data_IF_468901861554
#
_entry.id   IF_468901861554
#
_cell.length_a   1.000
_cell.length_b   1.000
_cell.length_c   1.000
_cell.angle_alpha   90.00
_cell.angle_beta   90.00
_cell.angle_gamma   90.00
#
_symmetry.space_group_name_H-M   'P 1'
#
loop_
_entity.id
_entity.type
_entity.pdbx_description
1 polymer ?
#
# COMPACT_ATOMS: atom_id res chain seq x y z
N UNK A 1 8.67 -12.51 14.05
CA UNK A 1 7.76 -12.65 15.11
C UNK A 1 7.28 -14.17 14.42
N UNK A 2 7.14 -15.28 15.31
CA UNK A 2 7.11 -16.61 14.67
C UNK A 2 6.15 -16.95 14.48
N UNK A 3 4.98 -16.32 14.52
CA UNK A 3 3.95 -16.73 13.62
C UNK A 3 3.98 -16.62 11.90
N UNK A 4 4.50 -15.19 11.61
CA UNK A 4 4.52 -14.58 10.51
C UNK A 4 6.08 -15.57 9.81
N UNK A 5 7.11 -16.20 10.36
CA UNK A 5 8.08 -16.86 9.68
C UNK A 5 7.50 -18.51 9.28
N UNK A 6 6.80 -18.90 10.35
CA UNK A 6 5.95 -20.07 9.87
C UNK A 6 5.00 -20.00 8.63
N UNK A 7 4.34 -18.67 8.56
CA UNK A 7 3.56 -18.47 7.17
C UNK A 7 4.29 -18.45 6.26
N UNK A 8 5.38 -17.71 6.57
CA UNK A 8 6.42 -17.56 4.99
C UNK A 8 6.68 -19.14 5.19
N UNK A 9 7.91 -19.91 5.97
CA UNK A 9 8.00 -21.42 5.68
C UNK A 9 6.58 -21.71 5.10
N UNK A 10 5.33 -22.10 5.38
CA UNK A 10 4.59 -22.80 4.64
C UNK A 10 4.11 -22.22 3.30
N UNK A 11 4.02 -21.25 2.75
CA UNK A 11 3.77 -20.54 2.20
C UNK A 11 5.22 -20.81 0.86
N UNK A 12 6.43 -20.86 1.27
CA UNK A 12 7.20 -21.51 0.20
C UNK A 12 7.44 -22.59 -0.19
N UNK A 13 7.24 -23.73 1.08
CA UNK A 13 6.80 -25.14 1.01
C UNK A 13 6.43 -24.92 -0.20
N UNK A 14 4.68 -24.63 -0.09
CA UNK A 14 3.35 -24.76 -1.22
C UNK A 14 3.48 -24.38 -2.27
N UNK A 15 4.29 -22.85 -1.96
CA UNK A 15 4.09 -22.11 -3.88
C UNK A 15 5.52 -21.69 -4.31
N UNK A 16 6.41 -21.96 -3.21
CA UNK A 16 7.80 -21.29 -3.41
C UNK A 16 8.05 -19.59 -3.52
N UNK A 17 6.88 -19.15 -2.80
CA UNK A 17 6.38 -17.66 -2.55
C UNK A 17 6.04 -17.30 -1.44
N UNK A 18 7.11 -18.10 -0.90
CA UNK A 18 6.97 -17.88 1.30
C UNK A 18 6.52 -15.96 1.61
N UNK A 19 7.68 -15.66 0.91
CA UNK A 19 7.51 -13.70 1.45
C UNK A 19 6.44 -13.04 0.96
N UNK A 20 5.85 -13.64 0.06
CA UNK A 20 4.92 -12.81 -1.10
C UNK A 20 3.93 -12.90 0.11
N UNK A 21 3.07 -14.23 0.01
CA UNK A 21 1.69 -14.73 0.60
C UNK A 21 1.83 -14.72 2.00
N UNK A 22 3.02 -14.79 2.92
CA UNK A 22 3.52 -14.68 4.38
C UNK A 22 3.49 -13.10 5.15
N UNK A 23 4.07 -12.48 3.91
CA UNK A 23 4.33 -11.19 4.46
C UNK A 23 3.63 -10.01 3.48
N UNK A 24 3.99 -9.23 2.31
CA UNK A 24 3.89 -8.46 1.29
C UNK A 24 2.37 -8.60 0.75
N UNK A 25 1.67 -9.36 0.74
CA UNK A 25 0.68 -9.40 0.45
C UNK A 25 -0.19 -9.13 1.43
N UNK A 26 -0.31 -9.73 2.47
CA UNK A 26 -1.17 -9.33 4.03
C UNK A 26 -0.64 -7.96 4.28
N UNK A 27 0.56 -7.51 4.15
CA UNK A 27 0.67 -5.68 4.33
C UNK A 27 -0.01 -5.11 3.78
N UNK A 28 -0.17 -4.89 2.29
CA UNK A 28 -0.65 -4.56 1.09
C UNK A 28 -2.36 -4.48 1.27
N UNK A 29 -2.52 -5.76 1.97
CA UNK A 29 -3.85 -5.71 1.79
C UNK A 29 -4.55 -4.81 3.22
N UNK A 30 -3.81 -4.58 4.17
CA UNK A 30 -4.27 -3.61 5.51
C UNK A 30 -3.77 -2.07 4.96
N UNK A 31 -3.04 -2.03 4.06
CA UNK A 31 -2.88 -0.65 3.39
C UNK A 31 -3.43 -0.22 2.62
N UNK A 32 -4.19 -0.86 1.96
CA UNK A 32 -5.58 -0.53 0.86
C UNK A 32 -6.88 -0.60 1.60
N UNK A 33 -6.99 -1.79 2.79
CA UNK A 33 -8.24 -1.48 3.69
C UNK A 33 -8.14 0.05 4.41
N UNK A 34 -6.79 0.55 4.90
CA UNK A 34 -6.61 1.47 5.52
C UNK A 34 -6.91 2.91 4.80
N UNK A 35 -6.40 3.19 3.51
CA UNK A 35 -6.74 3.74 2.29
C UNK A 35 -8.18 3.87 1.67
N UNK A 36 -9.19 2.76 1.69
CA UNK A 36 -10.12 2.79 1.68
C UNK A 36 -11.20 3.08 2.59
N UNK A 37 -10.83 3.27 4.11
CA UNK A 37 -10.87 4.11 4.97
C UNK A 37 -11.12 5.86 4.48
N UNK A 38 -10.43 6.53 3.82
CA UNK A 38 -10.26 7.89 3.52
C UNK A 38 -11.29 8.36 2.59
N UNK A 39 -12.24 7.50 1.89
CA UNK A 39 -13.57 8.22 0.96
C UNK A 39 -14.65 7.21 1.59
N UNK A 40 -15.85 8.06 2.54
CA UNK A 40 -17.08 7.00 2.62
C UNK A 40 -18.78 7.75 2.36
N UNK A 41 -18.34 8.87 1.64
CA UNK A 41 -19.29 9.39 1.12
C UNK A 41 -18.89 9.98 -0.65
N UNK A 42 -19.99 10.16 -1.46
CA UNK A 42 -19.66 11.08 -2.86
C UNK A 42 -19.03 12.47 -2.73
N UNK A 43 -19.39 12.89 -1.24
CA UNK A 43 -18.57 14.81 -1.14
C UNK A 43 -17.11 14.34 -0.13
N UNK A 44 -16.99 13.60 0.19
CA UNK A 44 -15.79 13.18 0.64
C UNK A 44 -14.12 13.60 -0.33
N UNK A 45 -13.72 14.12 0.22
CA UNK A 45 -11.81 14.55 -0.38
C UNK A 45 -11.26 14.34 0.80
N UNK A 46 -10.30 13.26 -0.18
CA UNK A 46 -9.14 12.75 0.82
C UNK A 46 -7.82 12.49 0.18
N UNK A 47 -6.95 12.89 0.43
CA UNK A 47 -5.71 12.31 -0.17
C UNK A 47 -4.69 11.34 0.74
N UNK A 48 -4.28 10.07 0.62
CA UNK A 48 -3.61 9.34 0.97
C UNK A 48 -2.48 9.21 0.71
N UNK A 49 -1.85 9.59 1.45
CA UNK A 49 0.25 9.00 1.02
C UNK A 49 0.89 7.83 1.69
N UNK A 50 1.26 7.38 0.70
CA UNK A 50 2.41 6.10 1.09
C UNK A 50 3.78 5.98 1.26
N UNK A 51 4.14 6.27 2.98
CA UNK A 51 5.57 6.84 3.19
C UNK A 51 6.30 5.91 3.47
N UNK A 52 6.53 5.00 2.28
CA UNK A 52 8.14 4.05 1.87
C UNK A 52 8.08 3.73 0.73
N UNK A 53 9.58 4.17 0.14
CA UNK A 53 9.94 3.47 -1.01
C UNK A 53 9.85 1.88 -1.31
N UNK A 54 9.45 0.77 -0.34
CA UNK A 54 8.83 -0.07 -0.69
C UNK A 54 7.76 -0.26 -2.02
N UNK A 55 6.44 0.89 -1.57
CA UNK A 55 5.52 0.37 -2.77
C UNK A 55 5.73 0.97 -3.95
N UNK A 56 7.26 1.58 -4.47
CA UNK A 56 7.23 1.62 -5.52
C UNK A 56 8.02 0.69 -6.30
N UNK A 57 7.98 -0.57 -6.07
CA UNK A 57 8.95 -1.95 -6.06
C UNK A 57 7.67 -2.61 -6.56
N UNK A 58 8.21 -2.95 -8.10
CA UNK A 58 7.61 -4.06 -8.75
C UNK A 58 6.67 -4.55 -8.15
N UNK A 59 6.91 -5.78 -7.33
CA UNK A 59 5.93 -6.69 -6.43
C UNK A 59 5.09 -5.41 -6.08
N UNK A 60 5.53 -4.57 -4.93
CA UNK A 60 4.66 -3.53 -4.22
C UNK A 60 3.59 -2.96 -5.39
N UNK A 61 3.95 -2.52 -6.25
CA UNK A 61 3.21 -1.93 -7.15
C UNK A 61 2.46 -2.32 -7.98
N UNK A 62 2.15 -3.70 -8.11
CA UNK A 62 1.63 -4.42 -9.27
C UNK A 62 0.23 -4.82 -7.97
N UNK A 63 0.22 -4.57 -6.96
CA UNK A 63 -0.81 -5.01 -5.80
C UNK A 63 -1.80 -3.75 -5.62
N UNK A 64 -1.23 -2.34 -5.99
CA UNK A 64 -2.59 -1.19 -6.85
C UNK A 64 -3.79 -1.62 -7.37
N UNK A 65 -4.47 -1.05 -7.16
CA UNK A 65 -5.73 -1.43 -7.74
C UNK A 65 -5.16 -0.33 -9.25
N UNK A 66 -5.79 -1.06 -10.31
CA UNK A 66 -5.43 -0.47 -11.82
C UNK A 66 -5.75 0.86 -12.02
N UNK A 67 -6.92 1.38 -11.35
CA UNK A 67 -7.23 2.49 -11.26
C UNK A 67 -6.55 3.54 -10.34
N UNK A 68 -5.75 3.31 -9.52
CA UNK A 68 -5.04 3.87 -8.93
C UNK A 68 -3.73 4.76 -9.47
N UNK A 69 -4.24 6.25 -9.68
CA UNK A 69 -2.57 6.70 -10.24
C UNK A 69 -1.57 7.06 -8.87
N UNK A 70 -0.52 5.92 -8.85
CA UNK A 70 0.36 5.95 -7.91
C UNK A 70 1.59 6.92 -8.27
N UNK A 71 1.89 8.44 -8.05
CA UNK A 71 2.76 8.84 -8.23
C UNK A 71 3.73 8.85 -7.29
N UNK A 72 5.49 8.84 -7.64
CA UNK A 72 6.10 9.37 -6.59
C UNK A 72 6.59 10.68 -6.62
N UNK A 73 6.17 11.67 -5.14
CA UNK A 73 6.96 12.67 -5.23
C UNK A 73 7.45 12.44 -3.94
N UNK A 74 8.75 13.09 -4.49
CA UNK A 74 9.74 13.43 -3.46
C UNK A 74 9.60 14.19 -2.35
N UNK A 75 8.32 15.33 -2.34
CA UNK A 75 7.91 16.52 -1.84
C UNK A 75 6.39 16.05 -1.14
N UNK A 76 5.59 15.18 -0.86
CA UNK A 76 4.86 15.61 -0.31
C UNK A 76 3.77 16.56 0.32
N UNK A 77 4.69 17.52 0.87
CA UNK A 77 3.94 18.01 1.23
C UNK A 77 3.53 19.44 0.21
N UNK A 78 4.37 19.48 -1.04
CA UNK A 78 4.13 19.72 -1.89
C UNK A 78 2.04 19.61 -2.42
N UNK A 79 2.39 18.02 -3.08
CA UNK A 79 0.89 17.27 -3.06
C UNK A 79 0.10 17.51 -2.17
N UNK A 80 0.16 17.87 -0.62
CA UNK A 80 -1.00 18.12 -0.01
C UNK A 80 -1.49 20.05 0.12
N UNK A 81 -0.39 20.69 0.11
CA UNK A 81 -0.67 21.87 0.03
C UNK A 81 -1.69 22.16 -1.57
N UNK A 82 -1.27 21.59 -2.19
CA UNK A 82 -2.08 21.62 -3.96
C UNK A 82 -3.11 20.70 -3.89
N UNK A 83 -3.95 19.67 -3.02
CA UNK A 83 -4.57 19.30 -3.13
C UNK A 83 -5.70 19.76 -2.09
N UNK A 84 -5.42 20.30 -0.88
CA UNK A 84 -6.29 20.68 -0.30
C UNK A 84 -6.54 22.55 -0.31
N UNK A 85 -5.77 22.93 -0.87
CA UNK A 85 -5.47 24.42 -1.23
C UNK A 85 -5.24 25.19 -0.11
N UNK A 86 -4.44 24.40 0.75
CA UNK A 86 -3.94 24.97 2.26
C UNK A 86 -2.04 25.76 1.72
N UNK A 87 -2.08 27.44 2.10
CA UNK A 87 -0.61 27.74 1.69
C UNK A 87 0.24 27.93 2.98
#
# INVERSE_FOLDING_TARGET
DLETEKLIEYYNDKFGKGREYGYTLPAMTRCMQAAGRCIRSETDRGLIAFLDKRFLWPMYRQIFPPDWDVDSETYYEDAVCGFFGVF
#
